data_IF_816692271262
#
_entry.id   IF_816692271262
#
_cell.length_a   1.000
_cell.length_b   1.000
_cell.length_c   1.000
_cell.angle_alpha   90.00
_cell.angle_beta   90.00
_cell.angle_gamma   90.00
#
_symmetry.space_group_name_H-M   'P 1'
#
loop_
_entity.id
_entity.type
_entity.pdbx_description
1 polymer ?
#
# COMPACT_ATOMS: atom_id res chain seq x y z
N UNK A 1 137.47 176.85 -78.09
CA UNK A 1 136.77 176.75 -76.50
C UNK A 1 136.01 175.69 -76.26
N UNK A 2 135.77 175.26 -75.04
CA UNK A 2 135.38 174.83 -73.72
C UNK A 2 134.11 176.07 -74.25
N UNK A 3 132.77 174.49 -73.94
CA UNK A 3 131.79 174.94 -74.18
C UNK A 3 130.82 173.50 -75.03
N UNK A 4 131.76 173.13 -74.12
CA UNK A 4 130.90 172.30 -72.69
C UNK A 4 129.62 171.11 -73.14
N UNK A 5 129.72 170.09 -73.63
CA UNK A 5 129.76 169.02 -72.74
C UNK A 5 128.78 169.04 -71.60
N UNK A 6 127.59 169.27 -71.57
CA UNK A 6 126.28 169.54 -70.65
C UNK A 6 125.15 168.46 -71.06
N UNK A 7 124.39 168.70 -72.27
CA UNK A 7 123.15 168.21 -72.75
C UNK A 7 123.61 167.07 -73.08
N UNK A 8 124.67 166.09 -73.27
CA UNK A 8 125.23 164.87 -73.68
C UNK A 8 125.12 164.05 -72.45
N UNK A 9 126.33 164.93 -71.59
CA UNK A 9 126.34 163.95 -69.88
C UNK A 9 124.96 164.05 -69.52
N UNK A 10 123.92 165.67 -69.43
CA UNK A 10 122.63 164.98 -69.06
C UNK A 10 121.84 164.21 -69.47
N UNK A 11 122.04 163.76 -70.85
CA UNK A 11 120.91 163.34 -71.21
C UNK A 11 121.37 161.22 -70.92
N UNK A 12 122.92 161.09 -70.96
CA UNK A 12 123.21 159.60 -70.33
C UNK A 12 122.80 159.57 -68.81
N UNK A 13 123.59 161.02 -68.09
CA UNK A 13 122.98 160.24 -66.58
C UNK A 13 121.48 160.14 -66.67
N UNK A 14 120.15 161.03 -67.68
CA UNK A 14 119.12 161.06 -67.06
C UNK A 14 118.51 159.52 -67.96
N UNK A 15 119.48 158.59 -68.71
CA UNK A 15 119.17 157.24 -69.30
C UNK A 15 119.60 156.56 -68.22
N UNK A 16 120.59 156.88 -67.68
CA UNK A 16 121.22 155.89 -66.72
C UNK A 16 120.42 156.20 -65.47
N UNK A 17 120.45 157.28 -64.89
CA UNK A 17 118.80 157.44 -63.69
C UNK A 17 117.54 156.57 -64.08
N UNK A 18 117.37 156.64 -65.19
CA UNK A 18 116.22 156.09 -65.99
C UNK A 18 116.19 154.18 -65.62
N UNK A 19 117.49 154.39 -65.80
CA UNK A 19 117.83 152.56 -66.18
C UNK A 19 117.67 151.93 -64.20
N UNK A 20 118.84 153.29 -63.81
CA UNK A 20 118.68 152.51 -62.30
C UNK A 20 117.32 152.66 -61.49
N UNK A 21 116.28 153.64 -62.03
CA UNK A 21 114.77 153.71 -61.46
C UNK A 21 114.65 152.15 -61.99
N UNK A 22 114.21 151.95 -62.76
CA UNK A 22 114.19 150.42 -63.72
C UNK A 22 114.74 149.40 -63.32
N UNK A 23 116.16 149.19 -62.78
CA UNK A 23 116.67 148.62 -61.81
C UNK A 23 115.91 148.39 -60.60
N UNK A 24 116.29 149.48 -59.80
CA UNK A 24 115.17 149.31 -58.60
C UNK A 24 113.94 148.79 -58.47
N UNK A 25 112.87 149.07 -59.64
CA UNK A 25 111.66 148.52 -59.93
C UNK A 25 111.86 146.92 -60.33
N UNK A 26 112.45 146.54 -61.26
CA UNK A 26 112.36 144.85 -61.10
C UNK A 26 113.15 144.38 -60.03
N UNK A 27 114.39 144.85 -59.31
CA UNK A 27 114.46 144.47 -58.16
C UNK A 27 113.10 144.13 -57.20
N UNK A 28 112.73 145.29 -56.48
CA UNK A 28 111.63 145.43 -55.85
C UNK A 28 110.55 144.20 -56.73
N UNK A 29 110.04 144.00 -57.85
CA UNK A 29 109.25 143.37 -58.57
C UNK A 29 109.78 141.71 -58.50
N UNK A 30 111.09 141.50 -58.43
CA UNK A 30 112.03 140.47 -57.98
C UNK A 30 111.42 140.02 -56.88
N UNK A 31 112.00 141.03 -55.82
CA UNK A 31 112.03 140.68 -54.31
C UNK A 31 109.95 140.28 -54.27
N UNK A 32 109.34 140.60 -54.75
CA UNK A 32 107.76 140.59 -54.58
C UNK A 32 107.42 139.13 -54.94
N UNK A 33 108.00 139.18 -56.34
CA UNK A 33 107.96 137.56 -57.27
C UNK A 33 107.94 136.17 -55.99
N UNK A 34 109.67 136.62 -55.13
CA UNK A 34 110.40 136.05 -55.31
C UNK A 34 109.76 135.48 -53.55
N UNK A 35 108.62 136.28 -52.99
CA UNK A 35 107.74 136.28 -51.60
C UNK A 35 106.62 135.27 -52.25
N UNK A 36 106.38 135.58 -53.17
CA UNK A 36 104.76 134.87 -53.67
C UNK A 36 105.36 133.55 -54.09
N UNK A 37 106.50 133.46 -54.40
CA UNK A 37 106.89 132.06 -55.24
C UNK A 37 107.40 131.10 -53.35
N UNK A 38 107.81 131.97 -52.30
CA UNK A 38 107.23 131.69 -51.09
C UNK A 38 106.72 131.13 -50.33
N UNK A 39 105.49 131.89 -50.84
CA UNK A 39 104.16 131.51 -50.32
C UNK A 39 103.58 130.55 -50.87
N UNK A 40 103.67 130.06 -52.32
CA UNK A 40 103.33 129.56 -53.09
C UNK A 40 103.80 127.81 -52.74
N UNK A 41 105.14 127.86 -52.23
CA UNK A 41 106.48 126.70 -51.78
C UNK A 41 105.57 126.41 -50.27
N UNK A 42 105.25 127.57 -49.69
CA UNK A 42 104.33 126.96 -48.26
C UNK A 42 102.81 126.39 -48.70
N UNK A 43 102.30 127.22 -49.44
CA UNK A 43 101.67 125.97 -49.93
C UNK A 43 100.78 124.77 -50.25
N UNK A 44 102.02 124.73 -51.54
CA UNK A 44 101.79 123.32 -52.24
C UNK A 44 102.57 122.08 -50.46
N UNK A 45 103.60 122.63 -49.82
CA UNK A 45 103.64 121.87 -48.94
C UNK A 45 102.69 121.55 -47.99
N UNK A 46 101.85 122.76 -47.31
CA UNK A 46 100.63 122.14 -46.84
C UNK A 46 99.26 121.47 -47.71
N UNK A 47 99.71 121.32 -48.89
CA UNK A 47 99.00 120.40 -49.64
C UNK A 47 99.22 119.29 -50.30
N UNK A 48 100.28 118.94 -49.57
CA UNK A 48 100.86 117.51 -49.27
C UNK A 48 100.54 117.00 -48.31
N UNK A 49 101.36 117.76 -46.86
CA UNK A 49 100.93 117.43 -45.59
C UNK A 49 99.08 116.85 -45.95
N UNK A 50 98.26 117.83 -46.05
CA UNK A 50 96.71 117.49 -46.38
C UNK A 50 96.44 116.35 -46.91
N UNK A 51 97.27 115.79 -48.05
CA UNK A 51 96.69 114.98 -49.57
C UNK A 51 97.41 113.92 -48.63
N UNK A 52 98.56 113.27 -47.92
CA UNK A 52 98.89 112.82 -47.43
C UNK A 52 98.30 112.31 -46.39
N UNK A 53 97.52 113.23 -45.01
CA UNK A 53 96.65 112.84 -44.32
C UNK A 53 95.14 112.47 -44.64
N UNK A 54 94.89 112.92 -45.96
CA UNK A 54 93.57 112.33 -46.65
C UNK A 54 93.85 110.97 -47.22
N UNK A 55 95.28 110.59 -47.48
CA UNK A 55 95.66 109.19 -47.79
C UNK A 55 95.76 108.04 -47.01
N UNK A 56 96.21 108.79 -45.67
CA UNK A 56 95.91 108.00 -44.50
C UNK A 56 94.69 107.53 -44.25
N UNK A 57 93.68 109.09 -43.94
CA UNK A 57 92.28 108.68 -43.67
C UNK A 57 91.77 107.34 -44.57
N UNK A 58 91.91 107.75 -45.97
CA UNK A 58 91.15 106.79 -47.10
C UNK A 58 92.06 105.29 -46.84
N UNK A 59 93.27 104.86 -46.59
CA UNK A 59 93.41 103.88 -45.68
C UNK A 59 92.81 103.30 -44.65
N UNK A 60 92.66 103.99 -43.64
CA UNK A 60 92.03 104.03 -42.62
C UNK A 60 90.39 103.26 -43.18
N UNK A 61 89.65 103.94 -43.03
CA UNK A 61 88.22 103.73 -44.21
C UNK A 61 88.34 102.57 -44.72
N UNK A 62 88.88 102.25 -45.46
CA UNK A 62 89.36 101.36 -46.82
C UNK A 62 89.22 100.04 -45.25
N UNK A 63 90.40 100.20 -44.61
CA UNK A 63 90.23 98.36 -43.29
C UNK A 63 89.41 98.83 -43.03
N UNK A 64 88.45 99.40 -42.22
CA UNK A 64 87.46 99.61 -41.80
C UNK A 64 86.09 98.85 -42.11
N UNK A 65 85.82 99.21 -43.65
CA UNK A 65 85.03 98.93 -44.22
C UNK A 65 85.26 97.56 -44.51
N UNK A 66 86.68 96.82 -44.96
CA UNK A 66 87.26 95.92 -44.80
C UNK A 66 86.35 94.60 -43.58
N UNK A 67 87.10 95.16 -42.81
CA UNK A 67 86.14 94.52 -41.31
C UNK A 67 84.98 94.42 -41.17
N UNK A 68 84.14 95.14 -41.56
CA UNK A 68 82.45 95.99 -41.59
C UNK A 68 81.99 94.76 -42.45
N UNK A 69 82.43 94.64 -43.52
CA UNK A 69 82.85 93.25 -44.74
C UNK A 69 82.50 92.22 -43.70
N UNK A 70 83.50 91.73 -43.22
CA UNK A 70 84.15 90.52 -42.96
C UNK A 70 82.70 90.07 -41.72
N UNK A 71 82.27 90.93 -40.74
CA UNK A 71 81.96 91.13 -39.37
C UNK A 71 80.59 91.21 -39.66
N UNK A 72 79.66 91.40 -41.19
CA UNK A 72 78.76 90.69 -41.95
C UNK A 72 78.42 89.84 -42.00
N UNK A 73 79.59 89.11 -42.85
CA UNK A 73 79.50 87.94 -43.00
C UNK A 73 79.51 86.79 -42.31
N UNK A 74 80.07 87.12 -40.95
CA UNK A 74 79.89 86.01 -39.48
C UNK A 74 78.88 86.27 -39.51
N UNK A 75 78.10 87.25 -39.54
CA UNK A 75 76.53 87.31 -38.47
C UNK A 75 75.21 86.60 -39.48
N UNK A 76 76.00 86.58 -40.98
CA UNK A 76 74.86 86.26 -41.94
C UNK A 76 74.93 84.48 -42.14
N UNK A 77 76.31 84.09 -41.68
CA UNK A 77 76.69 82.58 -41.17
C UNK A 77 75.97 82.35 -40.22
N UNK A 78 76.02 83.03 -39.08
CA UNK A 78 75.39 83.09 -37.49
C UNK A 78 73.72 83.14 -37.96
N UNK A 79 73.42 84.02 -38.86
CA UNK A 79 71.87 83.51 -38.58
C UNK A 79 71.28 82.59 -39.26
N UNK A 80 72.13 81.82 -40.33
CA UNK A 80 71.76 80.69 -41.39
C UNK A 80 71.53 79.85 -40.62
N UNK A 81 72.87 79.74 -39.34
CA UNK A 81 72.98 78.56 -38.58
C UNK A 81 71.46 78.58 -37.64
N UNK A 82 71.49 79.78 -36.88
CA UNK A 82 70.44 79.70 -36.19
C UNK A 82 68.82 79.46 -36.63
N UNK A 83 68.79 79.77 -37.64
CA UNK A 83 67.58 79.50 -38.72
C UNK A 83 67.28 78.10 -39.21
N UNK A 84 68.66 77.70 -39.50
CA UNK A 84 68.29 75.95 -39.36
C UNK A 84 68.25 75.01 -38.11
N UNK A 85 68.85 75.53 -36.92
CA UNK A 85 68.47 75.50 -35.29
C UNK A 85 66.85 75.80 -35.05
N UNK A 86 66.47 76.62 -35.75
CA UNK A 86 64.92 76.94 -35.03
C UNK A 86 63.98 75.87 -36.33
N UNK A 87 64.27 76.31 -37.58
CA UNK A 87 63.85 74.87 -38.40
C UNK A 87 63.84 73.44 -37.83
N UNK A 88 65.01 72.58 -37.27
CA UNK A 88 64.93 71.25 -36.71
C UNK A 88 64.25 71.45 -35.08
N UNK A 89 64.38 72.31 -34.28
CA UNK A 89 63.46 72.16 -33.16
C UNK A 89 61.81 72.81 -33.70
N UNK A 90 61.43 73.38 -34.59
CA UNK A 90 60.14 72.94 -34.78
C UNK A 90 59.53 71.70 -35.59
N UNK A 91 60.22 71.50 -36.34
CA UNK A 91 60.10 69.56 -36.69
C UNK A 91 60.37 68.86 -35.59
N UNK A 92 61.31 68.66 -34.78
CA UNK A 92 61.37 67.98 -33.08
C UNK A 92 59.71 68.21 -32.86
N UNK A 93 59.75 69.58 -31.97
CA UNK A 93 57.95 69.40 -31.79
C UNK A 93 56.88 69.27 -32.16
N UNK A 94 56.88 68.87 -33.60
CA UNK A 94 55.85 68.19 -34.36
C UNK A 94 55.62 66.95 -34.45
N UNK A 95 56.88 66.49 -34.51
CA UNK A 95 57.02 64.62 -34.26
C UNK A 95 56.82 64.40 -32.47
N UNK A 96 57.12 65.35 -31.81
CA UNK A 96 57.04 64.93 -30.03
C UNK A 96 54.98 65.40 -29.76
N UNK A 97 54.44 66.27 -30.64
CA UNK A 97 53.07 66.88 -30.51
C UNK A 97 52.45 65.73 -31.38
N UNK A 98 53.05 65.10 -32.32
CA UNK A 98 52.01 63.74 -32.69
C UNK A 98 52.49 62.47 -32.12
N UNK A 99 53.97 62.15 -31.36
CA UNK A 99 53.73 61.42 -30.56
C UNK A 99 53.01 61.47 -29.52
N UNK A 100 52.40 62.83 -28.67
CA UNK A 100 51.62 63.32 -27.63
C UNK A 100 50.11 62.71 -28.10
N UNK A 101 49.82 62.77 -29.20
CA UNK A 101 48.18 62.62 -29.74
C UNK A 101 48.29 61.55 -29.62
N UNK A 102 48.81 60.63 -30.43
CA UNK A 102 49.33 58.91 -30.39
C UNK A 102 49.15 58.20 -29.31
N UNK A 103 50.05 58.45 -27.82
CA UNK A 103 49.68 58.19 -26.64
C UNK A 103 48.26 58.61 -26.05
N UNK A 104 47.77 59.87 -26.10
CA UNK A 104 46.62 59.84 -25.86
C UNK A 104 45.63 59.04 -26.60
N UNK A 105 45.14 58.98 -27.51
CA UNK A 105 44.57 57.77 -28.10
C UNK A 105 44.56 56.22 -27.67
N UNK A 106 46.32 55.52 -27.69
CA UNK A 106 46.05 54.46 -26.56
C UNK A 106 46.11 54.47 -25.22
N UNK A 107 45.94 55.43 -25.01
CA UNK A 107 45.28 56.02 -23.10
C UNK A 107 43.70 55.65 -23.39
N UNK A 108 43.46 56.24 -23.73
CA UNK A 108 42.07 56.22 -24.40
C UNK A 108 41.22 54.93 -24.38
N UNK A 109 41.70 54.23 -25.39
CA UNK A 109 41.60 52.53 -25.67
C UNK A 109 41.94 52.20 -24.46
N UNK A 110 42.65 52.43 -23.61
CA UNK A 110 43.27 51.15 -22.88
C UNK A 110 42.13 51.58 -21.38
N UNK A 111 41.87 53.11 -21.02
CA UNK A 111 40.42 53.20 -20.29
C UNK A 111 39.13 52.55 -20.58
N UNK A 112 39.05 52.19 -21.86
CA UNK A 112 37.59 51.78 -22.66
C UNK A 112 37.23 50.42 -22.60
N UNK A 113 39.13 50.06 -22.88
CA UNK A 113 39.05 48.44 -22.58
C UNK A 113 38.98 47.63 -21.00
N UNK A 114 39.85 48.61 -19.96
CA UNK A 114 39.29 48.53 -18.79
C UNK A 114 38.03 48.30 -18.28
N UNK A 115 37.28 49.81 -19.00
CA UNK A 115 35.91 49.72 -18.09
C UNK A 115 35.08 48.41 -19.03
N UNK A 116 35.26 47.90 -20.17
CA UNK A 116 34.35 47.05 -20.42
C UNK A 116 34.65 45.27 -19.62
N UNK A 117 36.36 45.35 -19.72
CA UNK A 117 36.35 44.05 -18.85
C UNK A 117 36.21 44.23 -17.50
N UNK A 118 35.93 45.50 -16.57
CA UNK A 118 35.37 45.81 -15.33
C UNK A 118 34.05 45.14 -15.27
N UNK A 119 33.14 45.13 -16.30
CA UNK A 119 31.87 44.80 -16.87
C UNK A 119 31.73 43.84 -16.82
N UNK A 120 32.59 43.21 -17.67
CA UNK A 120 32.47 41.64 -17.60
C UNK A 120 33.35 40.65 -16.46
N UNK A 121 34.06 41.09 -15.89
CA UNK A 121 34.14 41.00 -14.32
C UNK A 121 32.83 41.06 -13.86
N UNK A 122 32.13 41.99 -13.53
CA UNK A 122 30.81 42.20 -12.29
C UNK A 122 29.49 41.62 -12.96
N UNK A 123 29.17 41.20 -14.48
CA UNK A 123 28.32 39.90 -14.91
C UNK A 123 28.55 38.65 -14.81
N UNK A 124 30.25 38.02 -14.71
CA UNK A 124 30.68 36.65 -14.29
C UNK A 124 30.34 36.92 -12.81
N UNK A 125 30.82 38.00 -11.99
CA UNK A 125 30.25 37.64 -10.55
C UNK A 125 28.84 37.21 -10.20
N UNK A 126 28.24 38.42 -11.11
CA UNK A 126 26.69 38.03 -11.02
C UNK A 126 26.11 36.29 -11.36
N UNK A 127 26.47 36.02 -12.23
CA UNK A 127 26.05 34.75 -12.94
C UNK A 127 26.75 33.34 -12.00
N UNK A 128 27.87 33.64 -11.44
CA UNK A 128 28.63 32.74 -10.57
C UNK A 128 27.85 32.78 -9.16
N UNK A 129 27.27 33.94 -8.54
CA UNK A 129 26.41 34.39 -7.23
C UNK A 129 25.23 32.94 -7.63
N UNK A 130 24.86 33.41 -8.63
CA UNK A 130 23.35 32.95 -9.18
C UNK A 130 23.43 31.17 -9.26
N UNK A 131 24.45 30.73 -10.00
CA UNK A 131 24.77 29.43 -10.17
C UNK A 131 25.18 28.54 -8.75
N UNK A 132 26.28 29.58 -7.99
CA UNK A 132 26.04 29.02 -6.76
C UNK A 132 24.89 29.08 -5.73
N UNK A 133 23.76 29.47 -6.21
CA UNK A 133 22.59 29.75 -5.56
C UNK A 133 21.69 28.50 -5.50
N UNK A 134 21.49 28.25 -7.25
CA UNK A 134 20.96 27.26 -7.79
C UNK A 134 21.63 25.63 -7.41
N UNK A 135 23.01 25.78 -7.11
CA UNK A 135 23.58 24.57 -6.86
C UNK A 135 23.28 24.16 -5.18
N UNK A 136 22.94 25.41 -4.26
CA UNK A 136 22.42 24.91 -3.30
C UNK A 136 21.35 24.57 -3.04
N UNK A 137 20.26 24.84 -3.49
CA UNK A 137 18.62 24.68 -3.50
C UNK A 137 18.62 23.02 -4.13
N UNK A 138 19.51 22.55 -5.38
CA UNK A 138 19.38 21.59 -5.39
C UNK A 138 20.10 20.35 -4.66
N UNK A 139 21.10 20.84 -3.91
CA UNK A 139 21.39 19.83 -2.85
C UNK A 139 20.45 19.99 -1.41
N UNK A 140 19.79 20.83 -1.56
CA UNK A 140 18.41 20.84 -0.58
C UNK A 140 17.54 20.14 -0.78
N UNK A 141 17.49 19.71 -2.26
CA UNK A 141 15.89 19.07 -2.70
C UNK A 141 16.76 17.76 -2.94
N UNK A 142 17.99 17.31 -3.10
CA UNK A 142 18.34 16.32 -2.91
C UNK A 142 18.64 15.50 -1.33
N UNK A 143 19.10 16.21 -0.74
CA UNK A 143 18.67 15.51 0.78
C UNK A 143 17.21 15.57 1.57
N UNK A 144 16.35 16.10 0.69
CA UNK A 144 15.00 15.88 0.80
C UNK A 144 13.86 14.88 0.14
N UNK A 145 14.53 14.16 -1.11
CA UNK A 145 14.98 12.96 -1.96
C UNK A 145 15.02 12.03 -1.18
N UNK A 146 16.18 12.12 -0.39
CA UNK A 146 17.53 10.93 0.36
C UNK A 146 16.09 10.59 1.77
N UNK A 147 15.67 11.57 1.92
CA UNK A 147 14.57 11.10 3.68
C UNK A 147 13.57 10.60 3.14
N UNK A 148 12.57 11.60 1.77
CA UNK A 148 11.45 10.73 1.48
C UNK A 148 11.55 9.03 0.98
N UNK A 149 13.07 8.43 0.94
CA UNK A 149 13.63 7.09 0.42
C UNK A 149 13.39 6.47 0.82
N UNK A 150 14.53 7.11 2.19
CA UNK A 150 14.61 6.17 3.63
C UNK A 150 12.83 6.10 4.48
N UNK A 151 12.34 7.03 4.06
CA UNK A 151 10.79 6.84 4.71
C UNK A 151 10.13 6.03 3.87
N UNK A 152 10.23 5.73 2.70
CA UNK A 152 9.43 4.57 1.85
C UNK A 152 9.98 3.24 1.97
N UNK A 153 11.33 3.07 2.48
CA UNK A 153 12.24 1.93 2.57
C UNK A 153 11.43 1.50 3.96
N UNK A 154 11.13 1.97 5.09
CA UNK A 154 10.58 1.61 6.21
C UNK A 154 9.13 2.04 6.06
N UNK A 155 8.33 2.04 5.51
CA UNK A 155 7.19 1.55 4.78
C UNK A 155 7.33 0.47 4.30
N UNK A 156 7.99 0.10 3.38
CA UNK A 156 7.98 -1.26 2.49
C UNK A 156 8.42 -2.15 3.61
N UNK A 157 9.50 -2.03 4.63
CA UNK A 157 9.69 -2.71 5.68
C UNK A 157 8.54 -3.44 6.38
N UNK A 158 7.79 -1.98 6.89
CA UNK A 158 6.87 -2.28 7.96
C UNK A 158 5.58 -3.12 6.74
N UNK A 159 5.30 -3.00 5.79
CA UNK A 159 4.66 -3.45 4.85
C UNK A 159 5.15 -5.06 5.05
N UNK A 160 6.01 -5.44 4.70
CA UNK A 160 6.58 -6.44 4.64
C UNK A 160 6.20 -7.62 5.87
N UNK A 161 6.96 -7.01 6.97
CA UNK A 161 6.47 -7.74 8.31
C UNK A 161 4.72 -7.62 8.83
N UNK A 162 3.94 -6.99 8.16
CA UNK A 162 2.76 -7.54 8.28
C UNK A 162 2.25 -8.26 7.44
N UNK A 163 2.89 -8.42 6.37
CA UNK A 163 2.72 -9.62 5.49
C UNK A 163 3.22 -10.95 5.76
N UNK A 164 3.82 -10.87 6.47
CA UNK A 164 4.13 -12.37 7.37
C UNK A 164 3.86 -12.60 8.42
N UNK A 165 3.07 -11.34 9.31
CA UNK A 165 2.44 -11.57 10.09
C UNK A 165 0.84 -12.29 9.96
N UNK A 166 0.59 -12.04 8.63
CA UNK A 166 -0.88 -12.06 8.04
C UNK A 166 -0.82 -13.80 7.30
N UNK A 167 0.26 -14.23 6.96
CA UNK A 167 0.61 -15.50 6.40
C UNK A 167 1.25 -16.34 7.41
N UNK A 168 1.19 -15.83 8.48
CA UNK A 168 1.20 -17.22 9.93
C UNK A 168 0.44 -17.18 10.44
N UNK A 169 -0.81 -16.12 10.27
CA UNK A 169 -2.14 -16.42 10.60
C UNK A 169 -3.11 -17.17 9.99
N UNK A 170 -2.63 -17.12 8.51
CA UNK A 170 -3.67 -17.75 7.33
C UNK A 170 -3.22 -19.38 7.89
N UNK A 171 -1.84 -19.19 8.00
CA UNK A 171 -1.49 -20.91 8.49
C UNK A 171 -2.16 -21.41 9.35
N UNK A 172 -2.01 -20.48 11.17
CA UNK A 172 -2.46 -21.10 12.00
C UNK A 172 -4.46 -21.61 12.20
N UNK A 173 -4.90 -20.49 10.93
CA UNK A 173 -6.32 -20.54 10.50
C UNK A 173 -6.36 -22.28 9.78
N UNK A 174 -5.52 -22.25 8.87
CA UNK A 174 -6.02 -23.43 7.91
C UNK A 174 -5.30 -24.43 8.90
N UNK A 175 -4.67 -24.36 10.04
CA UNK A 175 -4.38 -25.63 10.84
C UNK A 175 -5.86 -26.23 11.81
N UNK A 176 -6.39 -25.31 12.32
CA UNK A 176 -7.84 -25.70 13.04
C UNK A 176 -8.81 -25.82 11.87
N UNK A 177 -8.82 -25.47 10.90
CA UNK A 177 -9.97 -25.88 10.03
C UNK A 177 -9.22 -27.07 10.01
N UNK A 178 -8.25 -27.78 9.65
CA UNK A 178 -8.01 -29.29 9.60
C UNK A 178 -8.38 -29.89 10.67
N UNK A 179 -8.09 -29.54 11.35
CA UNK A 179 -8.46 -30.00 13.00
C UNK A 179 -10.35 -30.66 12.70
N UNK A 180 -10.84 -28.93 12.88
CA UNK A 180 -11.99 -29.36 12.75
C UNK A 180 -12.83 -29.88 11.74
N UNK A 181 -12.30 -30.05 10.59
CA UNK A 181 -12.63 -31.14 9.68
C UNK A 181 -12.40 -32.50 10.14
N UNK A 182 -10.94 -33.00 11.07
CA UNK A 182 -11.41 -33.85 11.51
C UNK A 182 -12.26 -34.76 12.40
N UNK A 183 -12.35 -33.69 13.49
CA UNK A 183 -13.16 -33.62 14.17
C UNK A 183 -15.11 -34.38 13.66
N UNK A 184 -14.95 -33.50 12.83
CA UNK A 184 -16.51 -33.62 11.92
C UNK A 184 -16.54 -34.64 11.39
N UNK A 185 -15.63 -35.67 10.96
CA UNK A 185 -15.27 -36.85 10.68
C UNK A 185 -15.45 -37.83 11.55
N UNK A 186 -14.96 -37.45 12.57
CA UNK A 186 -14.68 -38.32 13.53
C UNK A 186 -16.27 -38.76 14.08
N UNK A 187 -16.89 -37.26 14.13
CA UNK A 187 -18.17 -37.58 14.61
C UNK A 187 -19.33 -38.09 14.17
N UNK A 188 -19.05 -37.95 12.61
CA UNK A 188 -19.62 -38.46 11.78
C UNK A 188 -19.71 -40.18 11.33
N UNK A 189 -18.46 -40.76 12.16
CA UNK A 189 -18.21 -42.06 12.28
C UNK A 189 -18.44 -42.53 13.36
N UNK A 190 -19.06 -41.51 14.54
CA UNK A 190 -19.60 -42.15 15.72
C UNK A 190 -21.39 -41.93 15.62
N UNK A 191 -21.42 -41.47 15.11
CA UNK A 191 -23.21 -41.28 14.50
C UNK A 191 -23.58 -42.53 13.67
N UNK A 192 -22.54 -42.83 12.66
CA UNK A 192 -22.67 -43.65 12.03
C UNK A 192 -22.64 -45.34 13.03
N UNK A 193 -22.06 -45.52 13.62
CA UNK A 193 -21.54 -46.70 14.91
C UNK A 193 -23.28 -46.32 15.69
N UNK A 194 -23.79 -45.34 16.30
CA UNK A 194 -24.76 -45.51 16.84
C UNK A 194 -26.25 -45.49 16.13
N UNK A 195 -26.29 -45.36 15.00
CA UNK A 195 -27.27 -46.04 13.97
C UNK A 195 -27.28 -47.11 13.77
N UNK A 196 -26.38 -47.64 13.54
CA UNK A 196 -25.68 -49.39 13.36
C UNK A 196 -26.36 -50.12 14.88
N UNK A 197 -25.84 -49.31 16.06
CA UNK A 197 -26.09 -50.00 17.17
C UNK A 197 -27.81 -49.95 17.40
N UNK A 198 -28.64 -48.40 17.47
CA UNK A 198 -30.01 -48.09 17.56
C UNK A 198 -30.60 -49.51 16.71
N UNK A 199 -30.20 -49.70 15.23
CA UNK A 199 -31.06 -50.64 14.00
C UNK A 199 -30.78 -52.54 15.41
N UNK A 200 -30.02 -52.40 15.22
CA UNK A 200 -29.12 -53.85 16.08
C UNK A 200 -30.23 -53.79 17.57
N UNK A 201 -30.46 -52.63 18.29
CA UNK A 201 -31.09 -52.69 19.60
C UNK A 201 -32.72 -53.17 19.24
N UNK A 202 -33.15 -52.33 17.95
CA UNK A 202 -34.69 -51.92 17.66
C UNK A 202 -34.81 -53.49 17.33
N UNK A 203 -33.88 -54.45 15.84
CA UNK A 203 -34.23 -55.60 15.81
C UNK A 203 -34.29 -56.79 17.59
N UNK A 204 -33.47 -56.90 18.14
CA UNK A 204 -33.36 -57.46 19.67
C UNK A 204 -34.64 -57.20 20.34
N UNK A 205 -35.55 -55.81 20.12
CA UNK A 205 -36.29 -56.06 21.05
C UNK A 205 -37.56 -56.20 20.60
N UNK A 206 -37.18 -56.41 18.78
CA UNK A 206 -38.82 -57.12 17.81
C UNK A 206 -39.15 -58.47 18.07
N UNK A 207 -37.21 -59.15 18.05
CA UNK A 207 -36.92 -60.88 18.45
C UNK A 207 -37.60 -61.18 20.13
N UNK A 208 -37.12 -60.48 21.27
CA UNK A 208 -37.62 -60.41 22.36
C UNK A 208 -39.23 -60.38 22.12
N UNK A 209 -40.14 -59.41 21.75
CA UNK A 209 -41.51 -59.40 21.69
C UNK A 209 -41.84 -60.47 21.11
N UNK A 210 -41.72 -61.19 20.05
CA UNK A 210 -41.74 -62.54 19.58
C UNK A 210 -42.08 -63.56 20.41
N UNK A 211 -40.47 -64.31 20.89
CA UNK A 211 -40.38 -64.18 21.57
C UNK A 211 -41.23 -64.74 22.93
N UNK A 212 -41.70 -63.63 23.62
CA UNK A 212 -42.53 -63.02 24.68
C UNK A 212 -44.01 -63.57 24.43
N UNK A 213 -44.61 -63.33 23.24
CA UNK A 213 -45.73 -63.84 22.78
C UNK A 213 -46.24 -65.05 22.67
N UNK A 214 -45.20 -65.78 21.91
CA UNK A 214 -45.03 -66.77 21.64
C UNK A 214 -44.89 -67.69 22.83
N UNK A 215 -44.10 -67.39 23.87
CA UNK A 215 -43.95 -68.00 25.25
C UNK A 215 -45.33 -67.93 26.25
N UNK A 216 -46.05 -66.38 26.16
CA UNK A 216 -47.67 -66.41 26.49
C UNK A 216 -48.41 -67.58 25.74
N UNK A 217 -48.56 -67.30 24.36
CA UNK A 217 -49.25 -68.49 23.53
C UNK A 217 -49.37 -69.97 24.34
N UNK A 218 -47.72 -70.82 24.49
CA UNK A 218 -47.59 -71.87 24.38
C UNK A 218 -47.99 -72.22 25.96
N UNK A 219 -48.15 -70.88 27.26
CA UNK A 219 -48.44 -71.27 28.24
C UNK A 219 -49.87 -71.29 28.48
N UNK A 220 -50.30 -70.59 27.68
CA UNK A 220 -51.88 -70.42 27.72
C UNK A 220 -52.29 -71.53 27.02
N UNK A 221 -51.91 -72.53 26.04
CA UNK A 221 -52.40 -73.56 25.81
C UNK A 221 -52.25 -74.42 26.84
N UNK A 222 -50.71 -74.73 27.09
CA UNK A 222 -50.62 -75.96 28.49
C UNK A 222 -51.57 -75.36 29.13
N UNK A 223 -52.34 -74.43 30.10
CA UNK A 223 -53.12 -73.96 30.83
C UNK A 223 -54.25 -74.44 30.85
N UNK A 224 -54.79 -74.26 29.66
CA UNK A 224 -55.78 -74.64 29.01
C UNK A 224 -56.24 -76.48 28.81
N UNK A 225 -55.30 -77.57 28.61
CA UNK A 225 -54.58 -78.36 28.31
C UNK A 225 -54.79 -79.01 29.88
N UNK A 226 -54.04 -78.55 30.97
CA UNK A 226 -54.33 -78.79 32.47
C UNK A 226 -55.51 -78.85 33.03
N UNK A 227 -56.49 -77.62 32.81
CA UNK A 227 -57.56 -77.11 33.27
C UNK A 227 -58.49 -78.18 32.40
N UNK A 228 -58.53 -78.55 31.15
CA UNK A 228 -59.52 -79.59 30.82
C UNK A 228 -59.25 -81.36 30.91
N UNK A 229 -58.30 -81.37 31.06
CA UNK A 229 -57.44 -83.04 31.85
C UNK A 229 -58.25 -82.73 33.34
N UNK A 230 -58.04 -81.75 34.39
CA UNK A 230 -58.40 -81.72 35.48
C UNK A 230 -60.40 -81.72 35.53
N UNK A 231 -60.68 -80.77 34.47
CA UNK A 231 -62.50 -81.12 34.20
C UNK A 231 -62.43 -82.56 33.83
N UNK A 232 -62.20 -83.23 32.93
CA UNK A 232 -62.48 -84.56 32.51
C UNK A 232 -62.44 -85.31 34.05
N UNK A 233 -60.94 -85.47 34.71
CA UNK A 233 -61.09 -85.96 35.79
C UNK A 233 -61.91 -86.08 36.86
N UNK A 234 -62.49 -84.59 36.81
CA UNK A 234 -63.55 -84.39 38.13
C UNK A 234 -64.89 -85.22 37.61
N UNK A 235 -65.21 -84.88 36.08
CA UNK A 235 -66.42 -85.28 35.83
C UNK A 235 -66.83 -86.84 35.50
N UNK A 236 -65.22 -87.85 35.87
CA UNK A 236 -65.91 -89.18 35.70
C UNK A 236 -65.79 -89.46 37.59
N UNK A 237 -64.88 -88.92 38.39
CA UNK A 237 -64.80 -89.34 39.69
C UNK A 237 -65.85 -89.27 40.40
N UNK A 238 -67.31 -88.50 40.09
CA UNK A 238 -68.33 -88.86 41.10
C UNK A 238 -68.94 -89.91 41.19
N UNK A 239 -68.93 -90.61 39.74
CA UNK A 239 -69.09 -92.21 38.98
C UNK A 239 -69.39 -93.08 40.26
N UNK A 240 -67.93 -93.23 40.64
CA UNK A 240 -67.08 -94.16 41.52
C UNK A 240 -67.83 -93.76 42.51
N UNK A 241 -68.04 -92.22 43.35
CA UNK A 241 -68.60 -92.60 44.16
C UNK A 241 -69.88 -92.86 44.61
N UNK A 242 -70.82 -92.31 43.48
CA UNK A 242 -72.28 -92.94 43.72
C UNK A 242 -72.49 -93.99 43.83
N UNK A 243 -71.66 -95.24 43.33
CA UNK A 243 -71.74 -96.62 43.27
C UNK A 243 -71.34 -97.28 44.27
N UNK A 244 -70.58 -96.43 45.21
CA UNK A 244 -70.33 -97.09 46.72
C UNK A 244 -71.48 -96.98 47.60
N UNK A 245 -72.47 -95.91 47.48
CA UNK A 245 -73.35 -95.98 48.70
C UNK A 245 -74.55 -96.89 48.88
N UNK A 246 -74.37 -97.87 47.56
CA UNK A 246 -75.19 -98.95 48.14
C UNK A 246 -76.51 -98.54 47.98
N UNK A 247 -77.03 -97.82 46.98
CA UNK A 247 -78.59 -97.58 46.33
C UNK A 247 -78.68 -98.60 45.41
N UNK A 248 -80.03 -99.28 45.46
CA UNK A 248 -80.42 -99.91 44.42
C UNK A 248 -80.69 -99.55 43.09
N UNK A 249 -79.70 -100.22 41.93
CA UNK A 249 -79.29 -99.25 40.92
C UNK A 249 -80.12 -99.62 39.50
N UNK A 250 -81.81 -100.16 39.61
CA UNK A 250 -82.69 -100.39 39.13
C UNK A 250 -84.14 -100.01 39.18
N UNK A 251 -83.88 -99.25 40.52
CA UNK A 251 -85.44 -99.32 41.25
C UNK A 251 -85.28 -97.62 41.43
N UNK A 252 -86.40 -96.86 41.44
CA UNK A 252 -86.49 -95.57 41.41
C UNK A 252 -85.63 -95.10 42.97
N UNK A 253 -85.41 -94.02 42.82
CA UNK A 253 -84.36 -93.46 43.73
C UNK A 253 -85.28 -92.77 44.91
N UNK A 254 -86.32 -92.61 44.23
CA UNK A 254 -86.98 -91.89 45.73
C UNK A 254 -86.42 -90.63 46.22
N UNK A 255 -86.86 -89.87 47.11
CA UNK A 255 -86.86 -88.97 48.11
C UNK A 255 -85.63 -88.61 48.53
N UNK A 256 -85.39 -89.62 48.77
CA UNK A 256 -83.69 -89.69 50.22
C UNK A 256 -82.98 -90.33 49.36
N UNK A 257 -82.94 -90.91 48.65
CA UNK A 257 -81.67 -91.55 47.87
C UNK A 257 -81.64 -90.46 46.48
N UNK A 258 -82.67 -89.76 46.14
CA UNK A 258 -82.07 -88.55 45.28
C UNK A 258 -81.25 -87.41 45.38
N UNK A 259 -82.07 -87.14 47.08
CA UNK A 259 -81.67 -86.09 47.69
C UNK A 259 -79.43 -86.41 48.03
N UNK A 260 -79.57 -87.52 48.35
CA UNK A 260 -77.99 -88.42 48.60
C UNK A 260 -77.04 -88.31 47.57
N UNK A 261 -77.69 -88.57 46.51
CA UNK A 261 -76.91 -88.76 44.59
C UNK A 261 -77.03 -87.22 44.44
N UNK A 262 -77.80 -86.60 44.90
CA UNK A 262 -77.53 -85.16 44.49
C UNK A 262 -76.48 -84.06 45.12
N UNK A 263 -75.86 -84.68 45.84
CA UNK A 263 -75.47 -83.88 47.61
C UNK A 263 -74.14 -84.37 46.81
N UNK A 264 -74.00 -85.48 46.87
CA UNK A 264 -72.97 -86.18 45.97
C UNK A 264 -72.10 -85.49 45.01
N UNK A 265 -73.31 -85.34 44.12
CA UNK A 265 -72.68 -84.65 42.82
C UNK A 265 -72.31 -83.04 43.23
N UNK A 266 -73.12 -82.03 43.89
CA UNK A 266 -72.63 -81.05 44.19
C UNK A 266 -71.37 -80.47 44.40
N UNK A 267 -70.43 -81.67 45.18
CA UNK A 267 -68.79 -80.39 44.90
C UNK A 267 -68.03 -81.17 43.57
N UNK A 268 -69.05 -81.98 43.12
CA UNK A 268 -68.52 -82.53 41.34
C UNK A 268 -68.94 -80.52 40.44
N UNK A 269 -69.99 -80.91 40.92
CA UNK A 269 -70.77 -79.39 40.13
C UNK A 269 -70.01 -78.01 40.02
N UNK A 270 -70.27 -77.84 41.59
CA UNK A 270 -69.59 -76.36 42.06
C UNK A 270 -68.00 -76.43 41.64
N UNK A 271 -67.56 -77.33 41.33
CA UNK A 271 -66.20 -77.33 40.92
C UNK A 271 -66.11 -77.14 39.14
N UNK A 272 -66.98 -77.69 38.45
CA UNK A 272 -67.17 -77.54 37.06
C UNK A 272 -67.57 -76.30 36.29
N UNK A 273 -68.07 -75.42 37.97
CA UNK A 273 -69.30 -74.18 37.53
C UNK A 273 -70.91 -74.83 36.74
N UNK A 274 -71.21 -75.83 37.25
CA UNK A 274 -72.76 -76.88 36.81
C UNK A 274 -73.93 -76.49 38.08
N UNK A 275 -74.60 -75.41 37.34
CA UNK A 275 -75.60 -75.62 38.33
C UNK A 275 -76.75 -77.14 38.50
N UNK A 276 -77.03 -77.09 39.12
CA UNK A 276 -77.56 -78.26 39.78
C UNK A 276 -79.08 -78.01 39.15
N UNK A 277 -79.96 -76.97 39.73
CA UNK A 277 -81.05 -77.02 38.88
C UNK A 277 -81.20 -76.93 37.54
N UNK A 278 -80.00 -76.55 37.03
CA UNK A 278 -80.27 -76.63 35.14
C UNK A 278 -79.98 -78.77 34.84
N UNK A 279 -78.65 -78.83 35.78
CA UNK A 279 -79.03 -80.52 35.54
C UNK A 279 -80.50 -81.16 36.40
N UNK A 280 -81.18 -80.92 37.30
CA UNK A 280 -82.89 -81.21 37.44
C UNK A 280 -83.67 -81.26 36.37
N UNK A 281 -83.28 -80.32 35.85
CA UNK A 281 -84.59 -79.98 34.56
C UNK A 281 -83.42 -80.68 33.28
N UNK A 282 -82.44 -81.14 33.14
CA UNK A 282 -81.78 -82.32 32.19
C UNK A 282 -82.21 -83.38 32.48
N UNK A 283 -82.38 -83.61 33.43
CA UNK A 283 -82.66 -84.82 34.31
C UNK A 283 -83.88 -85.27 33.60
N UNK A 284 -85.07 -84.50 34.08
CA UNK A 284 -86.31 -84.48 34.15
C UNK A 284 -86.59 -84.53 32.52
N UNK A 285 -86.05 -83.42 31.71
CA UNK A 285 -86.38 -83.50 30.34
C UNK A 285 -86.09 -85.14 29.54
N UNK A 286 -84.94 -85.51 30.08
CA UNK A 286 -84.67 -86.81 29.29
C UNK A 286 -84.88 -87.95 29.45
N UNK A 287 -86.00 -88.71 30.73
CA UNK A 287 -86.54 -89.44 31.18
C UNK A 287 -88.33 -89.00 31.29
N UNK A 288 -88.65 -88.03 30.79
CA UNK A 288 -89.69 -87.94 31.11
C UNK A 288 -90.43 -87.83 31.80
N UNK A 289 -90.13 -87.49 33.29
CA UNK A 289 -90.90 -87.83 34.74
C UNK A 289 -91.92 -86.89 35.14
N UNK A 290 -92.07 -85.89 34.20
CA UNK A 290 -93.09 -84.85 34.57
C UNK A 290 -92.76 -83.94 35.78
N UNK A 291 -92.17 -84.23 36.96
CA UNK A 291 -91.83 -83.89 38.02
C UNK A 291 -90.34 -83.20 38.26
N UNK A 292 -90.16 -82.30 38.61
CA UNK A 292 -88.53 -81.68 39.18
C UNK A 292 -88.74 -81.33 40.49
N UNK A 293 -87.70 -82.19 41.41
CA UNK A 293 -86.54 -83.01 40.94
C UNK A 293 -87.31 -84.06 40.31
N UNK A 294 -86.83 -85.00 39.34
CA UNK A 294 -87.41 -86.63 39.05
C UNK A 294 -87.11 -87.52 39.79
N UNK A 295 -87.77 -87.84 40.99
CA UNK A 295 -87.81 -88.87 41.72
C UNK A 295 -87.56 -90.08 41.54
N UNK A 296 -88.77 -90.57 40.48
CA UNK A 296 -89.28 -91.45 39.76
C UNK A 296 -87.65 -92.27 38.50
N UNK A 297 -86.68 -91.40 38.93
CA UNK A 297 -85.60 -91.95 38.29
C UNK A 297 -85.07 -92.78 38.71
N UNK A 298 -84.43 -94.24 38.24
CA UNK A 298 -83.07 -95.02 38.59
C UNK A 298 -82.03 -94.63 38.97
N UNK A 299 -81.20 -95.20 39.35
CA UNK A 299 -79.55 -94.82 40.02
C UNK A 299 -78.90 -94.64 38.49
N UNK A 300 -78.94 -95.48 37.68
CA UNK A 300 -78.37 -95.55 36.52
C UNK A 300 -79.11 -94.44 35.62
N UNK A 301 -79.72 -94.42 35.23
CA UNK A 301 -80.38 -93.01 34.62
C UNK A 301 -80.17 -92.06 35.17
N UNK A 302 -80.11 -91.87 36.61
CA UNK A 302 -79.56 -90.27 37.29
C UNK A 302 -77.84 -90.65 36.87
N UNK A 303 -76.99 -91.66 36.98
CA UNK A 303 -75.84 -91.74 36.34
C UNK A 303 -75.30 -91.54 34.87
N UNK A 304 -76.14 -92.17 34.14
CA UNK A 304 -76.22 -91.66 33.04
C UNK A 304 -76.43 -90.49 32.53
N UNK A 305 -77.58 -89.13 32.89
CA UNK A 305 -77.68 -88.32 32.72
C UNK A 305 -76.76 -87.03 33.73
N UNK A 306 -75.93 -87.46 35.00
CA UNK A 306 -75.01 -86.82 34.86
C UNK A 306 -74.20 -87.02 34.22
N UNK A 307 -73.71 -88.16 33.32
CA UNK A 307 -72.67 -88.18 32.31
C UNK A 307 -72.65 -87.58 31.39
N UNK A 308 -73.93 -87.38 30.69
CA UNK A 308 -73.86 -86.82 29.41
C UNK A 308 -74.23 -85.52 29.99
N UNK A 309 -74.77 -84.85 30.44
CA UNK A 309 -74.52 -82.74 30.89
C UNK A 309 -73.82 -82.66 31.76
N UNK A 310 -72.33 -83.61 32.36
CA UNK A 310 -71.06 -83.23 32.53
C UNK A 310 -70.36 -83.29 31.22
N UNK A 311 -70.37 -84.30 30.47
CA UNK A 311 -70.37 -84.78 28.81
C UNK A 311 -70.46 -83.31 28.15
N UNK A 312 -71.72 -82.50 27.78
CA UNK A 312 -71.79 -81.48 27.05
C UNK A 312 -71.56 -80.48 27.89
N UNK A 313 -70.92 -79.93 29.06
CA UNK A 313 -70.68 -78.81 29.42
C UNK A 313 -68.99 -79.02 29.13
N UNK A 314 -68.28 -80.33 29.30
CA UNK A 314 -66.91 -80.42 28.81
C UNK A 314 -66.66 -79.65 27.42
N UNK A 315 -67.46 -80.63 26.49
CA UNK A 315 -67.83 -80.32 25.29
C UNK A 315 -68.23 -78.32 24.87
N UNK A 316 -69.00 -77.78 25.44
CA UNK A 316 -68.86 -76.32 25.56
C UNK A 316 -67.67 -76.04 26.14
N UNK A 317 -67.09 -75.62 27.71
CA UNK A 317 -65.76 -75.30 27.80
C UNK A 317 -64.75 -75.88 27.36
N UNK A 318 -64.33 -76.92 26.98
CA UNK A 318 -63.07 -77.08 26.09
C UNK A 318 -63.55 -77.82 24.53
N UNK A 319 -63.70 -76.73 23.86
CA UNK A 319 -64.48 -77.04 22.08
C UNK A 319 -63.57 -78.00 21.24
N UNK A 320 -63.99 -78.60 20.80
CA UNK A 320 -63.18 -79.28 19.52
C UNK A 320 -63.54 -78.12 18.21
N UNK A 321 -64.35 -77.78 18.30
CA UNK A 321 -64.76 -76.76 17.27
C UNK A 321 -65.55 -75.50 17.73
N UNK A 322 -65.59 -74.23 16.45
CA UNK A 322 -65.84 -73.00 16.96
C UNK A 322 -66.94 -72.62 18.14
N UNK A 323 -68.20 -73.43 18.66
CA UNK A 323 -69.14 -74.05 19.52
C UNK A 323 -68.52 -74.11 20.97
N UNK A 324 -68.78 -72.98 21.46
CA UNK A 324 -68.23 -73.03 23.18
C UNK A 324 -67.37 -72.00 23.57
N UNK A 325 -66.48 -71.82 24.51
CA UNK A 325 -65.80 -71.39 25.29
C UNK A 325 -64.27 -71.40 24.59
N UNK A 326 -63.94 -70.06 24.52
CA UNK A 326 -62.09 -70.02 23.23
C UNK A 326 -61.20 -69.55 24.31
N UNK A 327 -59.95 -69.86 23.61
CA UNK A 327 -58.79 -69.38 24.57
C UNK A 327 -58.88 -68.03 25.08
N UNK A 328 -59.22 -66.96 24.52
CA UNK A 328 -59.65 -65.90 25.06
C UNK A 328 -60.22 -65.35 26.00
N UNK A 329 -61.81 -66.06 26.51
CA UNK A 329 -62.75 -65.95 27.23
C UNK A 329 -62.36 -67.17 28.54
N UNK A 330 -61.24 -68.15 28.53
CA UNK A 330 -60.88 -68.87 29.41
C UNK A 330 -59.39 -67.80 30.08
N UNK A 331 -58.82 -67.07 29.17
CA UNK A 331 -57.44 -65.83 29.79
C UNK A 331 -57.89 -65.25 30.57
N UNK A 332 -59.33 -64.80 29.76
CA UNK A 332 -59.90 -63.42 30.70
C UNK A 332 -60.67 -63.92 32.13
N UNK A 333 -60.80 -64.99 31.85
CA UNK A 333 -61.57 -65.53 33.15
C UNK A 333 -60.48 -66.58 34.15
N UNK A 334 -59.22 -66.18 33.80
CA UNK A 334 -57.67 -66.49 34.82
C UNK A 334 -57.61 -67.97 35.13
N UNK A 335 -58.50 -68.77 33.79
CA UNK A 335 -58.54 -70.45 33.62
C UNK A 335 -59.82 -70.78 35.16
N UNK A 336 -60.46 -70.28 35.47
CA UNK A 336 -61.36 -70.53 36.69
C UNK A 336 -62.66 -70.04 36.14
N UNK A 337 -63.63 -71.47 36.10
CA UNK A 337 -64.98 -71.31 35.53
C UNK A 337 -65.44 -70.06 36.54
N UNK A 338 -65.41 -69.92 37.47
CA UNK A 338 -66.16 -68.88 38.63
C UNK A 338 -66.33 -68.31 38.09
N UNK A 339 -65.08 -67.33 37.23
CA UNK A 339 -64.97 -66.34 36.94
C UNK A 339 -65.56 -65.67 35.45
N UNK A 340 -65.88 -66.75 35.60
CA UNK A 340 -66.57 -66.77 33.98
C UNK A 340 -67.72 -66.15 33.89
N UNK A 341 -68.04 -65.10 33.09
CA UNK A 341 -69.69 -64.10 33.15
C UNK A 341 -70.45 -65.28 33.18
N UNK A 342 -71.93 -64.97 33.30
CA UNK A 342 -72.85 -65.78 33.81
C UNK A 342 -73.47 -66.55 32.28
N UNK A 343 -73.07 -65.37 31.29
CA UNK A 343 -73.64 -65.95 29.73
C UNK A 343 -72.58 -66.78 29.10
N UNK A 344 -71.14 -67.12 29.88
CA UNK A 344 -70.54 -67.52 29.45
C UNK A 344 -70.22 -69.30 30.15
N UNK A 345 -71.11 -69.10 31.34
CA UNK A 345 -70.94 -70.66 31.69
C UNK A 345 -71.99 -71.57 31.47
N UNK A 346 -71.74 -72.70 31.09
CA UNK A 346 -73.09 -73.54 30.50
C UNK A 346 -74.12 -73.99 31.27
N UNK A 347 -75.26 -73.70 30.56
CA UNK A 347 -76.18 -73.92 30.62
C UNK A 347 -76.80 -74.12 30.12
N UNK A 348 -77.81 -76.03 30.63
CA UNK A 348 -78.05 -76.46 29.51
C UNK A 348 -79.47 -75.83 28.82
N UNK A 349 -79.81 -75.24 27.66
CA UNK A 349 -81.02 -75.07 27.02
C UNK A 349 -81.60 -75.90 26.47
N UNK A 350 -82.44 -76.38 26.92
CA UNK A 350 -83.19 -77.55 26.81
C UNK A 350 -83.36 -77.70 24.74
N UNK A 351 -82.95 -79.14 24.35
CA UNK A 351 -83.06 -79.21 22.77
C UNK A 351 -84.27 -79.50 22.74
N UNK A 352 -84.69 -78.93 22.08
CA UNK A 352 -86.35 -79.66 21.25
C UNK A 352 -85.93 -80.18 20.20
N UNK A 353 -85.52 -81.95 20.47
CA UNK A 353 -85.20 -82.90 19.40
C UNK A 353 -84.60 -82.41 18.32
N UNK A 354 -83.56 -82.32 18.01
CA UNK A 354 -83.04 -83.58 16.99
C UNK A 354 -81.41 -83.62 16.72
#
# INVERSE_FOLDING_TARGET
GWGFLLPYSLSLSKDVQKLEDEVDRLETLIGTLSQEVDELELQVNRYEDLNEELEENNAVFGNQLVQLGESNEEYNTQNERLNTSVAELRHQNKVLGASVEEKIRMNTWLNETRVRLSKEVSTLEEVNFNLSSTAGEYAILNDELSDELDRLDKVNGNLTDQLAELDASTAKLKSENDRLSNLNSELGTILSFLDEQAEQVAETYETLTAFLAEQIEENRGLLLLSLSSTYTQRSTSWACGLRMIGIPVNSPLGPDNYNIAIERLKDSFDFLCLDLPTFELFLAAQYNSGTSPPMDVTLNEFMSAASEYTTEALDYYFPRDDNGLDEEEWAEAVYDCKNLPADKKFIWEGQPGS
#
